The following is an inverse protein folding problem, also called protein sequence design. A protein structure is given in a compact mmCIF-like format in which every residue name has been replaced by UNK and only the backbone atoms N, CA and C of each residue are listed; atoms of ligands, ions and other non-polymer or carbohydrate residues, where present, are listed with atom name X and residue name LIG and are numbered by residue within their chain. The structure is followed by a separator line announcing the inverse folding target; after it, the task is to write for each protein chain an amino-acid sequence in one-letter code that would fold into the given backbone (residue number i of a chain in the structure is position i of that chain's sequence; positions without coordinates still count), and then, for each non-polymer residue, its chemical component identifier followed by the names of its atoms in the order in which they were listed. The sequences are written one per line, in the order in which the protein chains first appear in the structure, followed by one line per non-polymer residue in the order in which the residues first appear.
data_IF_701229176823
#
_entry.id   IF_701229176823
#
_cell.length_a   1.000
_cell.length_b   1.000
_cell.length_c   1.000
_cell.angle_alpha   90.00
_cell.angle_beta   90.00
_cell.angle_gamma   90.00
#
_symmetry.space_group_name_H-M   'P 1'
#
loop_
_entity.id
_entity.type
_entity.pdbx_description
1 polymer ?
#
# COMPACT_ATOMS: atom_id res chain seq x y z
N UNK A 1 -15.99 11.67 1.70
CA UNK A 1 -15.62 12.65 2.21
C UNK A 1 -16.48 13.28 3.36
N UNK A 2 -17.84 13.11 3.03
CA UNK A 2 -19.15 13.54 4.19
C UNK A 2 -18.95 14.92 3.58
N UNK A 3 -18.17 15.68 3.28
CA UNK A 3 -18.27 17.26 3.18
C UNK A 3 -19.15 17.82 1.76
N UNK A 4 -19.88 19.06 2.08
CA UNK A 4 -20.34 19.15 0.69
C UNK A 4 -19.69 20.21 -0.15
N UNK A 5 -20.03 20.08 -1.71
CA UNK A 5 -18.84 20.86 -2.51
C UNK A 5 -18.19 22.50 -2.22
N UNK A 6 -19.20 23.36 -1.59
CA UNK A 6 -18.58 24.43 -1.16
C UNK A 6 -18.03 24.16 -0.07
N UNK A 7 -16.87 23.56 0.66
CA UNK A 7 -16.06 23.27 1.19
C UNK A 7 -14.77 22.33 0.74
N UNK A 8 -15.01 22.32 -0.52
CA UNK A 8 -14.23 21.53 -1.33
C UNK A 8 -13.07 22.39 -1.70
N UNK A 9 -11.73 22.75 -1.07
CA UNK A 9 -11.12 23.60 -1.48
C UNK A 9 -9.75 23.37 -3.23
N UNK A 10 -9.28 21.78 -2.65
CA UNK A 10 -8.49 21.36 -3.92
C UNK A 10 -8.69 19.72 -3.64
N UNK A 11 -7.53 19.25 -4.89
CA UNK A 11 -7.48 17.62 -4.34
C UNK A 11 -6.33 17.54 -5.54
N UNK A 12 -5.34 16.85 -4.77
CA UNK A 12 -4.45 15.65 -5.49
C UNK A 12 -4.76 14.51 -6.02
N UNK A 13 -5.28 14.20 -7.43
CA UNK A 13 -5.75 12.83 -7.26
C UNK A 13 -4.57 12.01 -8.38
N UNK A 14 -4.40 11.05 -8.04
CA UNK A 14 -3.46 9.81 -9.00
C UNK A 14 -4.69 8.89 -9.08
N UNK A 15 -4.67 8.75 -11.00
CA UNK A 15 -5.22 7.16 -12.05
C UNK A 15 -4.68 6.51 -10.96
N UNK A 16 -5.50 5.20 -10.94
CA UNK A 16 -4.63 3.98 -10.46
C UNK A 16 -5.52 2.81 -10.84
N UNK A 17 -4.82 1.84 -10.99
CA UNK A 17 -5.54 0.48 -11.44
C UNK A 17 -6.43 -0.01 -10.17
N UNK A 18 -8.19 -0.51 -10.77
CA UNK A 18 -9.04 -0.95 -9.68
C UNK A 18 -8.97 -2.09 -8.91
N UNK A 19 -7.89 -2.97 -9.87
CA UNK A 19 -7.74 -4.37 -9.84
C UNK A 19 -7.04 -4.54 -8.40
N UNK A 20 -7.37 -5.31 -7.41
CA UNK A 20 -6.96 -6.06 -6.54
C UNK A 20 -5.32 -7.04 -6.45
N UNK A 21 -4.50 -6.52 -5.52
CA UNK A 21 -3.40 -6.95 -5.44
C UNK A 21 -3.90 -8.30 -6.07
N UNK A 22 -3.19 -9.78 -6.08
CA UNK A 22 -3.47 -11.03 -6.22
C UNK A 22 -1.75 -11.70 -6.10
N UNK A 23 -2.30 -13.60 -5.61
CA UNK A 23 -1.02 -14.10 -5.33
C UNK A 23 -1.16 -14.87 -6.78
N UNK A 24 0.01 -15.15 -7.50
CA UNK A 24 -0.06 -16.04 -8.63
C UNK A 24 1.02 -17.01 -9.01
N UNK A 25 0.97 -17.72 -10.32
CA UNK A 25 1.98 -18.53 -10.56
C UNK A 25 0.73 -19.51 -10.26
N UNK A 26 1.65 -20.92 -10.45
CA UNK A 26 0.96 -22.73 -10.27
C UNK A 26 0.95 -23.10 -9.06
N UNK A 27 2.35 -22.34 -8.50
CA UNK A 27 2.44 -23.02 -6.57
C UNK A 27 2.29 -21.56 -6.19
N UNK A 28 1.38 -20.60 -6.32
CA UNK A 28 1.40 -19.23 -5.73
C UNK A 28 2.56 -18.41 -5.00
N UNK A 29 3.62 -18.65 -6.29
CA UNK A 29 4.69 -18.16 -5.93
C UNK A 29 5.36 -16.52 -6.00
N UNK A 30 3.99 -16.14 -6.98
CA UNK A 30 4.27 -14.47 -7.14
C UNK A 30 3.47 -13.66 -6.68
N UNK A 31 3.43 -12.34 -6.65
CA UNK A 31 2.74 -11.77 -6.12
C UNK A 31 2.22 -10.66 -7.48
N UNK A 32 0.92 -10.32 -7.54
CA UNK A 32 0.78 -9.17 -8.85
C UNK A 32 0.48 -8.00 -7.79
N UNK A 33 0.77 -6.99 -7.66
CA UNK A 33 0.45 -5.83 -7.43
C UNK A 33 1.03 -4.65 -7.78
N UNK A 34 -0.33 -3.61 -7.91
CA UNK A 34 0.02 -2.20 -8.38
C UNK A 34 0.72 -1.52 -7.45
N UNK A 35 2.03 -0.55 -7.83
CA UNK A 35 2.96 -0.20 -6.93
C UNK A 35 4.06 -0.66 -6.39
N UNK A 36 4.30 -1.73 -6.91
CA UNK A 36 5.14 -2.48 -5.91
C UNK A 36 7.02 -2.13 -5.87
N UNK A 37 6.94 -1.53 -7.08
CA UNK A 37 8.38 -0.31 -6.81
C UNK A 37 7.92 0.75 -6.24
N UNK A 38 8.23 1.66 -5.04
CA UNK A 38 9.06 0.69 -3.94
C UNK A 38 8.12 0.58 -2.92
N UNK A 39 6.90 0.63 -2.66
CA UNK A 39 6.19 0.09 -1.67
C UNK A 39 6.31 -0.85 -1.11
N UNK A 40 7.05 -2.08 -1.73
CA UNK A 40 6.64 -3.64 -1.05
C UNK A 40 8.27 -2.87 -0.14
N UNK A 41 8.95 -2.09 -0.77
CA UNK A 41 10.54 -1.95 0.27
C UNK A 41 10.21 -1.67 1.74
N UNK A 42 9.07 -0.11 1.01
CA UNK A 42 8.74 0.82 2.13
C UNK A 42 8.15 -0.27 3.60
N UNK A 43 7.29 -0.49 2.84
CA UNK A 43 6.55 -2.01 3.65
C UNK A 43 7.41 -2.81 4.66
N UNK A 44 8.63 -3.57 4.12
CA UNK A 44 9.50 -4.50 4.62
C UNK A 44 9.89 -3.86 5.68
N UNK A 45 10.69 -2.63 5.54
CA UNK A 45 11.55 -1.85 6.26
C UNK A 45 10.77 -1.38 7.64
N UNK A 46 9.27 -0.54 7.63
CA UNK A 46 8.78 -0.47 8.30
C UNK A 46 8.34 -1.66 9.19
N UNK A 47 7.72 -2.36 8.38
CA UNK A 47 7.34 -3.96 9.46
C UNK A 47 8.56 -4.50 10.52
N UNK A 48 9.74 -4.59 10.04
CA UNK A 48 10.73 -5.08 10.44
C UNK A 48 10.65 -3.49 11.50
N UNK A 49 11.37 -2.62 11.51
CA UNK A 49 11.16 -1.67 12.14
C UNK A 49 10.61 -1.78 13.60
N UNK A 50 8.80 -1.92 13.75
CA UNK A 50 7.95 -2.38 14.53
C UNK A 50 8.59 -3.47 15.17
N UNK A 51 8.51 -4.26 14.49
CA UNK A 51 8.95 -6.02 15.01
C UNK A 51 10.20 -5.94 16.02
N UNK A 52 11.16 -5.21 15.73
CA UNK A 52 12.62 -5.00 16.03
C UNK A 52 12.19 -4.39 16.96
N UNK A 53 11.82 -2.96 17.40
CA UNK A 53 11.78 -2.50 18.37
C UNK A 53 10.84 -2.81 19.49
N UNK A 54 9.78 -3.31 19.01
CA UNK A 54 9.19 -4.14 20.24
C UNK A 54 9.65 -4.93 21.08
N UNK A 55 10.58 -5.73 20.75
CA UNK A 55 11.49 -6.80 21.11
C UNK A 55 12.41 -6.11 22.28
N UNK A 56 12.14 -5.31 22.84
CA UNK A 56 12.88 -4.68 23.63
C UNK A 56 12.73 -5.08 25.23
N UNK A 57 11.40 -5.73 25.47
CA UNK A 57 11.01 -6.21 26.77
C UNK A 57 11.70 -7.61 27.59
#
# INVERSE_FOLDING_TARGET
LGIEYKDFLSCDLIFTESQPSKIIGTEGEFLASKNLDNKSGCHAIMNSYVHTSNDKN
#
